data_IF_069710218017
#
_entry.id   IF_069710218017
#
_cell.length_a   1.000
_cell.length_b   1.000
_cell.length_c   1.000
_cell.angle_alpha   90.00
_cell.angle_beta   90.00
_cell.angle_gamma   90.00
#
_symmetry.space_group_name_H-M   'P 1'
#
loop_
_entity.id
_entity.type
_entity.pdbx_description
1 polymer ?
#
# COMPACT_ATOMS: atom_id res chain seq x y z
N UNK A 1 3.15 13.57 -40.93
CA UNK A 1 3.32 12.62 -40.84
C UNK A 1 4.28 11.86 -39.83
N UNK A 2 4.67 11.66 -38.29
CA UNK A 2 5.12 11.06 -37.54
C UNK A 2 5.39 9.95 -37.83
N UNK A 3 6.65 9.33 -37.93
CA UNK A 3 6.50 7.79 -38.40
C UNK A 3 6.45 6.87 -37.94
N UNK A 4 5.91 6.26 -38.31
CA UNK A 4 5.09 4.64 -37.36
C UNK A 4 5.96 3.71 -36.91
N UNK A 5 7.40 4.35 -36.72
CA UNK A 5 8.33 2.80 -36.64
C UNK A 5 9.75 3.59 -35.68
N UNK A 6 9.30 4.29 -34.96
CA UNK A 6 10.80 4.67 -34.05
C UNK A 6 11.46 3.33 -32.97
N UNK A 7 9.70 2.66 -32.19
CA UNK A 7 10.07 1.70 -31.35
C UNK A 7 10.39 0.34 -32.16
N UNK A 8 10.44 0.22 -33.25
CA UNK A 8 10.57 -1.04 -34.26
C UNK A 8 11.94 -0.43 -34.58
N UNK A 9 12.78 0.57 -34.75
CA UNK A 9 13.45 0.88 -35.05
C UNK A 9 14.98 0.33 -33.82
N UNK A 10 14.40 1.15 -32.53
CA UNK A 10 15.11 0.89 -31.27
C UNK A 10 15.08 -1.26 -30.99
N UNK A 11 14.08 -1.94 -31.11
CA UNK A 11 14.14 -3.24 -31.29
C UNK A 11 15.02 -3.46 -32.28
N UNK A 12 15.55 -3.10 -33.37
CA UNK A 12 16.28 -3.70 -34.22
C UNK A 12 17.95 -3.56 -33.23
N UNK A 13 18.04 -2.15 -32.52
CA UNK A 13 18.76 -1.82 -32.26
C UNK A 13 19.29 -2.20 -30.63
N UNK A 14 18.56 -3.40 -30.26
CA UNK A 14 18.88 -3.99 -28.91
C UNK A 14 18.30 -3.01 -27.50
N UNK A 15 17.86 -1.52 -27.80
CA UNK A 15 17.39 -0.74 -26.74
C UNK A 15 16.82 -1.49 -25.77
N UNK A 16 15.49 -2.51 -26.14
CA UNK A 16 14.58 -2.85 -25.45
C UNK A 16 15.39 -4.59 -25.21
N UNK A 17 16.42 -4.95 -25.40
CA UNK A 17 17.35 -6.10 -25.14
C UNK A 17 17.23 -6.50 -23.58
N UNK A 18 16.71 -8.24 -23.52
CA UNK A 18 16.66 -8.03 -21.45
C UNK A 18 18.03 -8.21 -21.28
N UNK A 19 19.60 -8.24 -21.59
CA UNK A 19 20.58 -8.42 -21.69
C UNK A 19 21.04 -6.75 -20.91
N UNK A 20 20.30 -6.07 -21.10
CA UNK A 20 20.36 -4.56 -20.39
C UNK A 20 20.23 -4.93 -18.37
N UNK A 21 19.28 -6.35 -18.41
CA UNK A 21 19.07 -6.38 -17.13
C UNK A 21 20.11 -6.94 -16.32
N UNK A 22 21.18 -6.90 -16.71
CA UNK A 22 22.32 -7.30 -16.21
C UNK A 22 23.17 -6.23 -15.37
N UNK A 23 23.44 -5.06 -16.39
CA UNK A 23 23.94 -4.00 -15.98
C UNK A 23 23.05 -2.72 -15.32
N UNK A 24 21.35 -3.13 -14.87
CA UNK A 24 20.92 -2.05 -14.58
C UNK A 24 20.84 -2.31 -13.02
N UNK A 25 21.11 -1.56 -12.07
CA UNK A 25 21.63 -1.71 -10.71
C UNK A 25 20.34 -1.26 -10.42
N UNK A 26 19.47 -0.48 -11.34
CA UNK A 26 18.31 0.24 -10.82
C UNK A 26 17.14 -0.99 -10.77
N UNK A 27 16.78 -0.69 -9.39
CA UNK A 27 14.99 -1.54 -8.87
C UNK A 27 14.43 -0.49 -9.37
N UNK A 28 13.13 -1.15 -9.54
CA UNK A 28 12.28 0.18 -9.46
C UNK A 28 11.89 1.01 -8.25
N UNK A 29 12.51 2.46 -8.69
CA UNK A 29 12.22 2.78 -6.88
C UNK A 29 10.81 3.38 -6.91
N UNK A 30 10.30 3.48 -5.39
CA UNK A 30 9.27 4.11 -5.03
C UNK A 30 9.50 5.49 -4.49
N UNK A 31 8.34 6.48 -4.92
CA UNK A 31 8.14 7.94 -4.51
C UNK A 31 7.85 7.89 -3.13
N UNK A 32 6.69 6.88 -2.40
CA UNK A 32 6.77 6.53 -1.29
C UNK A 32 7.14 4.45 -0.74
N UNK A 33 7.53 4.46 -0.19
CA UNK A 33 7.77 3.15 0.08
C UNK A 33 6.84 2.07 0.47
N UNK A 34 6.69 0.91 -0.37
CA UNK A 34 5.70 0.04 -0.35
C UNK A 34 4.23 0.34 -0.71
N UNK A 35 4.07 1.82 -1.38
CA UNK A 35 2.72 2.36 -1.23
C UNK A 35 2.54 2.85 -2.85
N UNK A 36 3.64 3.41 -3.36
CA UNK A 36 3.39 4.13 -4.45
C UNK A 36 4.83 4.30 -5.41
N UNK A 37 5.08 3.86 -6.64
CA UNK A 37 5.97 3.85 -7.51
C UNK A 37 6.54 5.35 -7.85
N UNK A 38 8.22 5.66 -8.11
CA UNK A 38 8.58 6.84 -8.10
C UNK A 38 7.76 7.17 -9.83
N UNK A 39 7.31 6.67 -11.07
CA UNK A 39 7.23 6.40 -11.99
C UNK A 39 5.45 5.87 -11.72
N UNK A 40 4.52 6.11 -13.02
CA UNK A 40 3.45 5.67 -13.48
C UNK A 40 2.30 5.95 -12.71
N UNK A 41 1.32 5.37 -12.85
CA UNK A 41 -0.24 5.64 -12.26
C UNK A 41 -0.25 4.63 -11.00
N UNK A 42 -0.73 5.31 -9.72
CA UNK A 42 -1.34 4.20 -8.36
C UNK A 42 -3.13 4.97 -8.66
N UNK A 43 -3.94 4.12 -8.41
CA UNK A 43 -5.25 4.13 -7.94
C UNK A 43 -5.39 4.07 -6.35
N UNK A 44 -5.81 5.30 -5.74
CA UNK A 44 -6.38 5.73 -4.54
C UNK A 44 -7.98 5.32 -4.11
N UNK A 45 -8.22 4.70 -3.78
CA UNK A 45 -9.91 4.27 -4.04
C UNK A 45 -10.42 3.90 -2.79
N UNK A 46 -11.87 4.53 -2.52
CA UNK A 46 -12.70 3.89 -1.11
C UNK A 46 -14.17 5.29 -1.50
N UNK A 47 -15.01 5.04 -0.70
CA UNK A 47 -16.29 5.66 -0.31
C UNK A 47 -16.40 7.25 -0.09
N UNK A 48 -17.26 7.92 -0.52
CA UNK A 48 -17.04 9.13 -0.29
C UNK A 48 -17.12 9.66 0.96
N UNK A 49 -16.11 10.55 1.42
CA UNK A 49 -16.32 10.93 2.94
C UNK A 49 -15.02 9.96 3.84
N UNK A 50 -14.04 9.05 2.76
CA UNK A 50 -13.37 8.52 4.03
C UNK A 50 -11.86 8.81 4.09
N UNK A 51 -11.97 10.40 3.81
CA UNK A 51 -10.82 11.18 3.41
C UNK A 51 -9.71 11.14 2.47
N UNK A 52 -9.99 10.47 1.33
CA UNK A 52 -9.05 10.29 -0.03
C UNK A 52 -7.89 11.84 -0.28
N UNK A 53 -9.08 12.47 -0.61
CA UNK A 53 -8.29 14.04 -1.11
C UNK A 53 -7.64 14.70 0.38
N UNK A 54 -7.95 14.65 1.34
CA UNK A 54 -7.34 15.09 2.59
C UNK A 54 -6.00 14.10 2.53
N UNK A 55 -5.85 12.93 2.49
CA UNK A 55 -4.49 12.55 2.64
C UNK A 55 -3.76 12.23 1.86
N UNK A 56 -4.15 12.71 0.51
CA UNK A 56 -3.12 12.81 -1.09
C UNK A 56 -2.42 14.44 -0.48
N UNK A 57 -3.58 15.31 -0.32
CA UNK A 57 -2.93 17.05 0.18
C UNK A 57 -1.56 16.64 1.20
N UNK A 58 -2.03 15.75 2.11
CA UNK A 58 -0.63 15.39 3.36
C UNK A 58 0.17 14.86 2.30
N UNK A 59 -0.25 13.84 1.71
CA UNK A 59 1.18 12.78 0.90
C UNK A 59 1.80 14.53 0.08
N UNK A 60 0.91 15.22 -1.09
CA UNK A 60 1.88 16.23 -1.78
C UNK A 60 2.61 17.16 -0.70
N UNK A 61 1.78 17.64 0.13
CA UNK A 61 2.69 18.56 1.06
C UNK A 61 4.25 18.17 1.71
N UNK A 62 3.98 16.64 2.11
CA UNK A 62 5.23 15.89 2.38
C UNK A 62 6.19 15.88 1.06
N UNK A 63 5.71 15.69 0.16
CA UNK A 63 6.39 15.64 -0.91
C UNK A 63 7.38 16.70 -1.46
N UNK A 64 6.44 18.50 -1.30
CA UNK A 64 6.53 19.61 -1.02
C UNK A 64 8.42 20.09 -0.40
N UNK A 65 8.11 19.42 0.79
CA UNK A 65 8.47 19.40 2.25
C UNK A 65 10.37 19.82 1.96
N UNK A 66 11.15 20.42 1.91
CA UNK A 66 12.60 19.68 1.75
C UNK A 66 12.98 19.17 2.87
N UNK A 67 13.70 17.91 2.18
CA UNK A 67 14.28 16.88 3.35
C UNK A 67 15.56 18.01 3.87
N UNK A 68 15.43 18.17 5.42
CA UNK A 68 16.78 19.24 5.73
C UNK A 68 17.41 17.43 6.36
N UNK A 69 18.19 16.91 5.06
CA UNK A 69 19.17 16.31 5.57
C UNK A 69 18.71 14.38 5.74
N UNK A 70 17.78 14.65 6.34
CA UNK A 70 16.89 13.11 6.68
C UNK A 70 15.55 13.17 5.34
N UNK A 71 15.23 11.31 5.59
CA UNK A 71 14.17 11.25 4.16
C UNK A 71 12.91 11.36 5.37
N UNK A 72 12.21 11.87 4.26
CA UNK A 72 10.51 12.19 5.07
C UNK A 72 9.98 11.65 5.30
N UNK A 73 9.10 10.91 6.16
CA UNK A 73 8.00 9.90 6.89
C UNK A 73 6.98 10.34 6.30
N UNK A 74 5.77 9.14 5.82
CA UNK A 74 4.62 9.46 5.61
C UNK A 74 3.93 8.18 5.62
N UNK A 75 2.70 7.50 6.52
CA UNK A 75 2.49 6.37 6.84
C UNK A 75 3.43 5.53 7.28
N UNK A 76 4.20 5.91 7.82
CA UNK A 76 5.76 5.44 8.60
C UNK A 76 6.48 5.07 7.59
N UNK A 77 6.62 5.27 6.52
CA UNK A 77 7.64 4.88 5.39
C UNK A 77 8.24 6.01 4.62
N UNK A 78 9.26 6.15 4.20
CA UNK A 78 10.35 7.17 3.24
C UNK A 78 9.45 7.19 2.52
N UNK A 79 9.30 8.65 1.93
CA UNK A 79 9.05 9.56 0.59
C UNK A 79 10.06 9.96 0.09
N UNK A 80 10.42 8.97 -1.01
CA UNK A 80 11.98 9.26 -1.58
C UNK A 80 11.73 10.33 -2.84
N UNK A 81 10.77 10.83 -2.87
CA UNK A 81 10.88 12.13 -3.71
C UNK A 81 10.53 13.84 -3.22
N UNK A 82 11.26 14.54 -3.88
CA UNK A 82 11.00 16.25 -3.43
C UNK A 82 11.00 16.63 -4.81
N UNK A 83 9.85 17.83 -4.52
CA UNK A 83 9.54 18.63 -5.77
C UNK A 83 7.84 19.09 -5.45
N UNK A 84 7.39 20.14 -6.30
CA UNK A 84 6.35 20.45 -7.51
C UNK A 84 5.29 19.14 -7.35
N UNK A 85 4.30 19.39 -6.50
CA UNK A 85 3.09 18.71 -7.17
C UNK A 85 2.11 19.07 -7.39
N UNK A 86 1.02 18.92 -8.61
CA UNK A 86 -0.06 19.22 -9.04
C UNK A 86 -1.18 18.44 -9.22
N UNK A 87 -2.02 19.26 -7.69
CA UNK A 87 -3.45 18.63 -7.81
C UNK A 87 -4.43 19.39 -8.61
N UNK A 88 -5.27 18.27 -9.39
CA UNK A 88 -6.21 18.57 -10.49
C UNK A 88 -7.52 18.24 -9.72
N UNK A 89 -8.39 19.09 -8.86
CA UNK A 89 -9.83 18.77 -8.51
C UNK A 89 -10.78 19.08 -9.13
N UNK A 90 -11.82 18.42 -9.24
CA UNK A 90 -12.95 19.00 -9.81
C UNK A 90 -13.97 18.17 -8.83
N UNK A 91 -14.20 18.29 -7.64
CA UNK A 91 -15.11 17.67 -6.85
C UNK A 91 -15.04 18.39 -5.35
N UNK A 92 -13.92 19.48 -5.32
CA UNK A 92 -13.89 20.68 -4.63
C UNK A 92 -13.82 21.88 -4.87
N UNK A 93 -14.28 22.91 -3.79
CA UNK A 93 -13.93 24.15 -3.81
C UNK A 93 -12.77 24.45 -3.71
N UNK A 94 -12.12 25.74 -4.30
CA UNK A 94 -10.69 26.41 -4.19
C UNK A 94 -10.72 26.98 -2.55
N UNK A 95 -11.50 27.09 -2.06
CA UNK A 95 -11.72 27.58 -0.56
C UNK A 95 -11.57 26.53 0.24
N UNK A 96 -12.08 25.35 0.20
CA UNK A 96 -12.10 23.89 1.19
C UNK A 96 -10.80 23.05 0.55
N UNK A 97 -10.33 23.48 -0.25
CA UNK A 97 -8.42 22.53 -0.65
C UNK A 97 -7.76 23.76 -0.22
N UNK A 98 -7.84 25.02 -0.48
CA UNK A 98 -6.61 25.75 0.39
C UNK A 98 -7.08 25.65 1.45
N UNK A 99 -7.65 25.60 2.24
CA UNK A 99 -8.20 25.78 3.74
C UNK A 99 -7.92 24.54 4.39
N UNK A 100 -7.78 23.28 3.84
CA UNK A 100 -7.27 21.58 4.24
C UNK A 100 -5.80 21.86 4.10
N UNK A 101 -5.34 22.36 3.06
CA UNK A 101 -3.99 22.24 2.46
C UNK A 101 -3.36 23.22 3.75
N UNK A 102 -3.90 24.10 3.87
CA UNK A 102 -3.15 25.33 4.88
C UNK A 102 -3.11 24.49 6.33
N UNK A 103 -4.34 23.80 6.78
CA UNK A 103 -4.37 23.21 7.92
C UNK A 103 -3.43 22.15 7.92
N UNK A 104 -3.16 21.07 6.90
CA UNK A 104 -2.34 20.02 7.04
C UNK A 104 -0.85 20.75 7.35
N UNK A 105 -0.32 21.83 6.23
CA UNK A 105 1.11 22.27 6.45
C UNK A 105 1.18 23.20 7.48
N UNK A 106 0.16 24.33 8.12
CA UNK A 106 0.53 24.09 10.08
C UNK A 106 0.36 23.22 11.23
N UNK A 107 0.07 22.25 10.47
CA UNK A 107 -0.01 20.47 11.31
C UNK A 107 1.55 19.83 10.96
N UNK A 108 2.10 20.66 10.00
CA UNK A 108 3.67 19.67 9.87
C UNK A 108 4.62 20.55 10.44
N UNK A 109 4.21 21.97 10.63
CA UNK A 109 6.11 22.63 11.10
C UNK A 109 4.87 24.08 11.89
N UNK A 110 5.79 24.80 12.62
CA UNK A 110 5.13 25.98 12.98
C UNK A 110 5.72 27.06 12.79
N UNK A 111 7.50 26.55 11.53
CA UNK A 111 8.06 27.56 10.81
C UNK A 111 7.21 28.55 9.73
N UNK A 112 6.95 29.55 10.22
CA UNK A 112 6.17 30.24 8.35
C UNK A 112 7.12 29.95 7.16
N UNK A 113 8.09 30.14 7.51
CA UNK A 113 8.87 30.50 6.23
C UNK A 113 9.17 28.95 4.86
N UNK A 114 8.93 28.00 6.38
CA UNK A 114 9.19 26.49 5.87
C UNK A 114 7.34 26.22 5.08
N UNK A 115 6.40 26.94 6.43
CA UNK A 115 5.04 26.96 5.45
C UNK A 115 4.66 27.57 4.01
N UNK A 116 5.66 28.79 3.80
CA UNK A 116 5.57 29.53 2.60
C UNK A 116 6.62 28.79 2.01
N UNK A 117 7.14 27.71 1.80
CA UNK A 117 8.28 27.22 0.89
C UNK A 117 7.32 25.79 0.73
N UNK A 118 6.75 25.63 1.76
CA UNK A 118 5.77 24.38 0.96
C UNK A 118 4.84 24.53 0.06
N UNK A 119 4.27 25.23 0.72
CA UNK A 119 2.67 26.02 -0.27
C UNK A 119 3.33 26.71 -1.39
N UNK A 120 4.21 27.22 -1.81
CA UNK A 120 4.98 27.44 -3.01
C UNK A 120 5.41 26.20 -4.12
N UNK A 121 5.45 25.32 -3.78
CA UNK A 121 6.02 24.09 -4.49
C UNK A 121 4.42 23.63 -4.69
N UNK A 122 3.19 23.39 -4.28
CA UNK A 122 1.72 22.86 -4.64
C UNK A 122 1.17 23.38 -5.17
N UNK A 123 0.85 23.26 -6.62
CA UNK A 123 -0.29 23.60 -7.39
C UNK A 123 -1.67 23.22 -7.59
N UNK A 124 -2.29 23.95 -7.14
CA UNK A 124 -3.93 23.49 -6.61
C UNK A 124 -4.75 24.15 -7.58
N UNK A 125 -5.22 22.60 -8.84
CA UNK A 125 -5.96 23.62 -9.57
C UNK A 125 -7.62 23.22 -9.41
N UNK A 126 -8.56 23.82 -8.65
CA UNK A 126 -9.83 23.83 -8.49
C UNK A 126 -10.84 24.22 -9.51
N UNK A 127 -11.18 22.82 -10.61
CA UNK A 127 -12.15 23.28 -11.86
C UNK A 127 -13.46 23.55 -11.33
N UNK A 128 -13.76 23.53 -9.89
CA UNK A 128 -15.54 23.74 -9.42
C UNK A 128 -15.07 24.88 -9.63
N UNK A 129 -14.12 25.93 -9.21
CA UNK A 129 -14.22 27.22 -8.63
C UNK A 129 -13.62 28.00 -10.13
N UNK A 130 -12.86 27.74 -11.16
CA UNK A 130 -12.36 28.21 -12.01
C UNK A 130 -13.64 29.07 -13.31
N UNK A 131 -13.38 30.38 -13.11
CA UNK A 131 -14.41 31.09 -13.92
C UNK A 131 -14.15 30.49 -15.33
N UNK A 132 -15.21 31.20 -16.46
CA UNK A 132 -14.95 30.75 -17.86
C UNK A 132 -13.83 31.16 -18.70
N UNK A 133 -13.54 32.82 -17.73
CA UNK A 133 -12.50 33.14 -18.27
C UNK A 133 -10.34 32.50 -17.88
N UNK A 134 -10.93 32.17 -16.46
CA UNK A 134 -9.67 31.73 -16.35
C UNK A 134 -9.79 29.96 -16.85
N UNK A 135 -10.81 29.68 -17.02
CA UNK A 135 -10.95 27.82 -18.11
C UNK A 135 -12.28 28.08 -18.84
N UNK A 136 -11.60 27.98 -20.33
CA UNK A 136 -12.24 28.12 -21.43
C UNK A 136 -13.34 27.20 -21.84
N UNK A 137 -13.09 26.16 -21.27
CA UNK A 137 -13.41 24.45 -21.67
C UNK A 137 -14.70 23.95 -21.07
N UNK A 138 -15.76 23.19 -21.80
CA UNK A 138 -17.07 23.60 -21.08
C UNK A 138 -16.69 21.73 -19.97
N UNK A 139 -15.59 21.20 -20.26
CA UNK A 139 -15.74 20.38 -18.88
C UNK A 139 -14.16 20.33 -18.57
N UNK A 140 -13.65 19.42 -17.03
CA UNK A 140 -12.21 19.42 -17.24
C UNK A 140 -11.47 18.19 -17.39
N UNK A 141 -12.47 17.62 -18.43
CA UNK A 141 -11.84 16.18 -18.83
C UNK A 141 -10.50 16.39 -19.36
N UNK A 142 -9.83 15.17 -19.10
CA UNK A 142 -8.67 15.18 -19.49
C UNK A 142 -8.71 14.05 -20.95
N UNK A 143 -9.56 13.10 -21.06
CA UNK A 143 -9.64 12.01 -21.88
C UNK A 143 -10.78 12.78 -22.78
N UNK A 144 -11.02 12.17 -24.54
CA UNK A 144 -12.33 12.47 -24.74
C UNK A 144 -12.34 11.68 -26.27
N UNK A 145 -13.48 11.66 -26.96
CA UNK A 145 -13.62 11.34 -28.12
C UNK A 145 -13.44 12.46 -29.52
N UNK A 146 -11.91 12.40 -30.60
CA UNK A 146 -12.08 13.11 -31.09
C UNK A 146 -12.88 13.09 -32.33
N UNK A 147 -13.00 13.82 -33.19
CA UNK A 147 -13.95 13.72 -34.91
C UNK A 147 -13.99 12.21 -35.77
N UNK A 148 -12.80 11.66 -35.30
CA UNK A 148 -12.54 10.47 -35.78
C UNK A 148 -13.07 9.19 -34.46
N UNK A 149 -14.02 9.33 -33.68
CA UNK A 149 -13.96 8.36 -32.52
C UNK A 149 -13.26 7.59 -31.71
N UNK A 150 -12.00 8.10 -31.92
CA UNK A 150 -10.86 7.57 -31.02
C UNK A 150 -10.53 8.38 -29.77
N UNK A 151 -10.03 7.48 -28.85
CA UNK A 151 -10.34 8.24 -27.55
C UNK A 151 -8.57 8.45 -27.80
N UNK A 152 -8.27 10.17 -27.20
CA UNK A 152 -7.24 10.39 -27.22
C UNK A 152 -7.03 11.67 -26.13
N UNK A 153 -6.16 12.20 -25.41
CA UNK A 153 -5.83 13.44 -24.72
C UNK A 153 -6.73 14.52 -24.83
N UNK A 154 -7.03 15.13 -24.48
CA UNK A 154 -8.27 16.47 -24.57
C UNK A 154 -7.52 17.33 -24.35
N UNK A 155 -7.64 18.71 -25.05
CA UNK A 155 -7.06 19.79 -24.61
C UNK A 155 -6.20 19.99 -23.41
N UNK A 156 -7.02 19.49 -22.12
CA UNK A 156 -6.41 20.06 -20.90
C UNK A 156 -5.55 19.26 -20.42
N UNK A 157 -5.53 18.19 -21.15
CA UNK A 157 -4.24 17.49 -20.74
C UNK A 157 -3.33 17.32 -21.49
N UNK A 158 -3.66 18.09 -22.50
CA UNK A 158 -2.48 18.24 -23.44
C UNK A 158 -1.90 19.34 -23.28
N UNK A 159 -2.30 20.58 -22.94
CA UNK A 159 -1.78 22.11 -21.84
C UNK A 159 -1.30 22.08 -20.73
N UNK A 160 -1.63 20.85 -20.07
CA UNK A 160 -0.71 20.14 -18.56
C UNK A 160 0.30 19.69 -18.90
N UNK A 161 0.21 18.81 -20.05
CA UNK A 161 1.97 18.04 -20.24
C UNK A 161 2.71 19.17 -20.74
N UNK A 162 2.13 20.11 -21.59
CA UNK A 162 2.94 20.88 -21.83
C UNK A 162 3.80 22.03 -20.79
N UNK A 163 3.20 22.51 -19.83
CA UNK A 163 3.48 22.87 -18.98
C UNK A 163 4.26 22.79 -17.68
N UNK A 164 3.80 21.42 -17.66
CA UNK A 164 5.22 19.85 -17.05
C UNK A 164 6.63 20.09 -17.68
N UNK A 165 6.58 19.22 -18.98
CA UNK A 165 7.76 20.08 -19.61
C UNK A 165 8.20 21.36 -19.80
N UNK A 166 7.43 22.18 -19.79
CA UNK A 166 8.21 23.48 -20.07
C UNK A 166 9.00 24.24 -18.31
N UNK A 167 7.73 23.68 -17.49
CA UNK A 167 8.35 24.07 -16.25
C UNK A 167 9.55 23.13 -15.84
N UNK A 168 9.64 21.82 -15.85
CA UNK A 168 10.49 20.93 -15.72
C UNK A 168 11.80 20.93 -16.83
N UNK A 169 12.20 21.46 -17.88
CA UNK A 169 12.98 22.01 -18.92
C UNK A 169 13.79 22.95 -18.34
N UNK A 170 13.49 24.08 -17.73
CA UNK A 170 13.99 25.17 -16.68
C UNK A 170 14.24 25.08 -14.93
N UNK A 171 13.22 24.38 -14.38
CA UNK A 171 13.32 23.87 -13.03
C UNK A 171 14.75 22.96 -12.41
N UNK A 172 15.17 23.93 -11.48
CA UNK A 172 16.34 22.78 -11.02
C UNK A 172 15.87 21.22 -10.08
N UNK A 173 16.59 20.55 -10.03
CA UNK A 173 16.11 19.37 -9.90
C UNK A 173 15.34 19.18 -8.42
N UNK A 174 15.01 19.95 -7.76
CA UNK A 174 14.29 19.57 -5.92
C UNK A 174 12.99 20.62 -6.65
N UNK A 175 13.10 21.38 -7.35
CA UNK A 175 11.95 21.93 -7.61
C UNK A 175 10.85 21.96 -9.13
N UNK A 176 11.46 20.80 -9.87
CA UNK A 176 10.96 20.19 -10.49
C UNK A 176 9.38 19.26 -10.38
N UNK A 177 8.02 19.38 -11.24
CA UNK A 177 7.14 18.70 -11.27
C UNK A 177 7.47 17.35 -11.01
N UNK A 178 7.37 16.45 -9.76
CA UNK A 178 7.09 15.13 -9.52
C UNK A 178 6.36 14.59 -9.45
N UNK A 179 4.93 15.03 -9.31
CA UNK A 179 3.44 14.26 -8.79
C UNK A 179 2.63 15.24 -9.41
N UNK A 180 1.74 14.67 -9.42
CA UNK A 180 -0.06 15.14 -9.85
C UNK A 180 -0.73 13.84 -9.31
N UNK A 181 -1.55 14.45 -8.92
CA UNK A 181 -2.81 14.11 -7.92
C UNK A 181 -4.09 14.67 -8.86
N UNK A 182 -5.33 13.86 -9.16
CA UNK A 182 -6.44 13.92 -10.27
C UNK A 182 -7.42 13.56 -8.95
N UNK A 183 -8.44 14.31 -9.18
CA UNK A 183 -8.97 14.41 -7.51
C UNK A 183 -10.56 14.22 -8.14
N UNK A 184 -11.42 13.72 -9.08
CA UNK A 184 -11.27 12.20 -9.12
C UNK A 184 -11.57 11.63 -10.66
N UNK A 185 -11.23 10.80 -11.15
CA UNK A 185 -11.26 9.94 -12.23
C UNK A 185 -12.92 10.20 -12.84
N UNK A 186 -14.20 10.55 -11.79
CA UNK A 186 -14.99 9.91 -11.97
C UNK A 186 -15.62 11.58 -13.06
N UNK A 187 -14.79 12.32 -12.65
CA UNK A 187 -15.28 13.74 -13.39
C UNK A 187 -13.91 14.02 -14.29
N UNK A 188 -12.96 13.66 -14.48
CA UNK A 188 -11.70 14.09 -14.59
C UNK A 188 -11.20 13.07 -15.88
N UNK A 189 -11.62 12.03 -16.12
CA UNK A 189 -11.48 11.03 -16.75
C UNK A 189 -11.87 11.37 -18.58
N UNK A 190 -13.71 12.02 -18.63
CA UNK A 190 -13.90 12.69 -19.75
C UNK A 190 -14.90 10.91 -20.14
N UNK A 191 -15.05 10.08 -19.77
CA UNK A 191 -15.92 8.89 -19.64
C UNK A 191 -16.07 8.05 -18.68
N UNK A 192 -16.87 7.01 -18.74
CA UNK A 192 -17.50 6.25 -17.87
C UNK A 192 -16.40 5.09 -17.48
N UNK A 193 -16.18 5.15 -15.93
CA UNK A 193 -15.33 4.35 -15.87
C UNK A 193 -15.41 2.65 -16.04
N UNK A 194 -15.94 2.18 -16.82
CA UNK A 194 -16.41 1.26 -16.73
C UNK A 194 -15.94 0.91 -18.68
N UNK A 195 -15.95 2.03 -19.41
CA UNK A 195 -15.06 1.51 -20.45
C UNK A 195 -14.03 1.23 -20.49
N UNK A 196 -13.36 0.23 -21.39
CA UNK A 196 -12.41 -0.66 -21.40
C UNK A 196 -11.10 0.24 -21.99
N UNK A 197 -12.46 0.12 -23.21
CA UNK A 197 -11.30 1.15 -24.38
C UNK A 197 -10.55 2.62 -23.89
N UNK A 198 -11.35 3.62 -23.31
CA UNK A 198 -11.07 4.69 -22.97
C UNK A 198 -9.95 4.55 -22.31
N UNK A 199 -10.33 3.90 -20.53
CA UNK A 199 -9.50 3.27 -19.39
C UNK A 199 -7.79 2.80 -19.89
N UNK A 200 -7.95 1.94 -20.45
CA UNK A 200 -6.62 1.64 -21.43
C UNK A 200 -6.15 2.56 -21.97
N UNK A 201 -6.53 3.27 -22.74
CA UNK A 201 -5.90 4.29 -23.61
C UNK A 201 -5.48 5.36 -22.92
N UNK A 202 -6.21 5.99 -21.85
CA UNK A 202 -6.29 7.06 -21.10
C UNK A 202 -5.00 6.65 -20.41
N UNK A 203 -4.68 5.74 -19.15
CA UNK A 203 -3.68 4.60 -18.66
C UNK A 203 -2.52 4.49 -18.88
N UNK A 204 -2.29 4.21 -20.30
CA UNK A 204 -1.63 4.67 -21.43
C UNK A 204 -1.00 5.74 -21.53
N UNK A 205 -1.62 6.49 -21.70
CA UNK A 205 -0.92 7.92 -21.81
C UNK A 205 -0.45 8.17 -21.23
N UNK A 206 -0.83 8.38 -19.75
CA UNK A 206 -0.83 9.11 -18.71
C UNK A 206 0.82 7.87 -18.02
N UNK A 207 0.91 6.91 -18.29
CA UNK A 207 1.96 6.21 -18.15
C UNK A 207 3.47 6.55 -18.84
N UNK A 208 2.98 6.68 -19.94
CA UNK A 208 3.99 7.21 -20.92
C UNK A 208 4.88 8.65 -20.53
N UNK A 209 3.41 9.68 -20.08
CA UNK A 209 3.91 11.02 -19.76
C UNK A 209 4.48 11.10 -18.09
N UNK A 210 4.28 10.21 -17.52
CA UNK A 210 4.67 9.98 -15.96
C UNK A 210 6.09 9.54 -16.04
N UNK A 211 6.57 8.58 -16.63
CA UNK A 211 7.73 7.98 -17.44
C UNK A 211 8.84 8.60 -18.44
N UNK A 212 8.24 9.74 -18.88
CA UNK A 212 9.00 10.72 -19.66
C UNK A 212 9.21 11.90 -18.87
N UNK A 213 8.54 12.13 -17.91
CA UNK A 213 8.81 13.15 -17.01
C UNK A 213 9.36 13.00 -15.60
N UNK A 214 9.84 11.84 -15.51
CA UNK A 214 10.24 10.99 -13.69
C UNK A 214 9.10 11.31 -12.95
N UNK A 215 7.54 11.32 -12.87
CA UNK A 215 6.85 11.75 -11.54
C UNK A 215 5.82 10.75 -11.89
N UNK A 216 5.07 10.63 -10.81
CA UNK A 216 4.15 9.80 -10.08
C UNK A 216 3.25 10.24 -10.23
N UNK A 217 1.83 9.38 -10.57
CA UNK A 217 0.34 10.36 -10.53
C UNK A 217 -0.51 9.02 -9.75
N UNK A 218 -0.94 10.08 -8.99
CA UNK A 218 -1.90 9.82 -7.69
C UNK A 218 -3.21 9.81 -8.25
N UNK A 219 -4.01 8.82 -8.56
CA UNK A 219 -5.52 9.29 -8.97
C UNK A 219 -6.16 8.18 -8.09
N UNK A 220 -7.67 9.38 -7.53
CA UNK A 220 -8.66 9.44 -6.75
C UNK A 220 -9.98 8.33 -7.39
N UNK A 221 -10.32 7.43 -7.17
CA UNK A 221 -11.05 6.39 -7.49
C UNK A 221 -12.21 6.61 -6.21
N UNK A 222 -13.54 6.04 -6.67
CA UNK A 222 -14.67 5.98 -5.67
C UNK A 222 -14.91 4.32 -5.65
N UNK A 223 -15.99 3.91 -4.70
CA UNK A 223 -16.29 2.42 -4.21
C UNK A 223 -17.50 2.23 -5.21
N UNK A 224 -17.87 1.08 -5.75
CA UNK A 224 -19.42 1.16 -5.16
C UNK A 224 -20.13 1.37 -4.81
N UNK A 225 -21.28 1.72 -4.74
CA UNK A 225 -22.61 2.14 -3.75
C UNK A 225 -22.66 0.35 -3.58
N UNK A 226 -23.27 0.14 -1.55
CA UNK A 226 -23.34 -0.89 -1.17
C UNK A 226 -22.42 -2.06 -1.06
N UNK A 227 -21.10 -1.74 -1.49
CA UNK A 227 -20.22 -2.72 -1.03
C UNK A 227 -20.14 -3.63 -0.07
N UNK A 228 -20.84 -4.50 0.53
CA UNK A 228 -20.72 -5.83 2.03
C UNK A 228 -19.07 -5.68 2.05
N UNK A 229 -18.25 -5.82 2.50
CA UNK A 229 -17.19 -6.02 3.66
C UNK A 229 -17.13 -6.93 4.46
N UNK A 230 -16.90 -8.57 4.73
CA UNK A 230 -16.76 -9.29 5.59
C UNK A 230 -15.74 -8.55 6.76
N UNK A 231 -15.96 -8.14 8.23
CA UNK A 231 -15.96 -7.60 9.12
C UNK A 231 -14.62 -8.75 9.67
N UNK A 232 -14.31 -10.18 9.03
CA UNK A 232 -13.38 -11.07 9.73
C UNK A 232 -12.29 -11.03 9.09
N UNK A 233 -12.80 -11.02 7.47
CA UNK A 233 -11.70 -10.40 6.41
C UNK A 233 -11.80 -9.44 5.63
N UNK A 234 -12.00 -7.98 5.79
CA UNK A 234 -11.79 -6.93 5.27
C UNK A 234 -10.99 -6.73 4.07
N UNK A 235 -9.72 -7.31 3.93
CA UNK A 235 -8.84 -7.35 2.84
C UNK A 235 -9.48 -8.29 1.85
N UNK A 236 -10.18 -9.63 1.86
CA UNK A 236 -10.35 -10.13 0.99
C UNK A 236 -11.41 -9.49 -0.01
N UNK A 237 -10.74 -9.61 -1.16
CA UNK A 237 -11.72 -9.01 -2.64
C UNK A 237 -11.79 -7.81 -2.65
N UNK A 238 -11.15 -6.67 -1.92
CA UNK A 238 -10.35 -5.81 -1.94
C UNK A 238 -10.65 -4.66 -3.43
N UNK A 239 -9.74 -5.02 -4.52
CA UNK A 239 -9.89 -5.03 -5.56
C UNK A 239 -10.94 -4.70 -6.32
N UNK A 240 -12.42 -5.59 -6.20
CA UNK A 240 -13.42 -5.64 -6.75
C UNK A 240 -14.49 -4.83 -6.57
N UNK A 241 -14.49 -3.62 -5.41
CA UNK A 241 -14.88 -2.72 -4.49
C UNK A 241 -14.39 -1.63 -5.63
N UNK A 242 -13.48 -1.60 -6.40
CA UNK A 242 -13.24 -0.01 -6.88
C UNK A 242 -13.94 -0.28 -8.32
N UNK A 243 -14.84 1.41 -7.92
CA UNK A 243 -15.50 1.26 -9.69
C UNK A 243 -14.81 1.12 -11.07
N UNK A 244 -15.20 0.20 -11.94
CA UNK A 244 -14.75 -0.03 -12.78
C UNK A 244 -13.67 -1.15 -13.19
N UNK A 245 -13.68 -1.61 -11.61
CA UNK A 245 -12.47 -3.06 -11.80
C UNK A 245 -13.02 -3.76 -12.68
N UNK A 246 -11.87 -4.60 -13.62
CA UNK A 246 -10.90 -4.86 -13.78
C UNK A 246 -10.04 -3.74 -14.30
N UNK A 247 -10.54 -3.06 -14.98
CA UNK A 247 -9.80 -1.97 -15.85
C UNK A 247 -8.97 -1.06 -14.90
N UNK A 248 -8.71 -0.52 -13.80
CA UNK A 248 -8.60 0.59 -13.26
C UNK A 248 -7.55 -0.35 -12.67
N UNK A 249 -7.67 -1.45 -12.58
CA UNK A 249 -6.43 -2.17 -11.26
C UNK A 249 -5.29 -3.20 -12.33
N UNK A 250 -5.26 -3.11 -13.38
CA UNK A 250 -4.71 -3.88 -14.11
C UNK A 250 -3.66 -3.35 -14.78
N UNK A 251 -3.45 -2.10 -14.41
CA UNK A 251 -2.83 -0.96 -15.65
C UNK A 251 -1.47 -0.10 -14.39
N UNK A 252 -2.60 0.15 -13.56
CA UNK A 252 -1.36 0.34 -12.27
C UNK A 252 -0.85 0.38 -12.01
N UNK A 253 0.51 1.02 -11.32
CA UNK A 253 1.45 0.60 -10.79
C UNK A 253 1.03 -0.35 -9.22
N UNK A 254 -0.08 0.52 -8.77
CA UNK A 254 -0.30 -0.23 -7.33
C UNK A 254 -1.68 0.23 -7.38
N UNK A 255 -2.62 -0.47 -6.87
CA UNK A 255 -4.15 0.31 -5.97
C UNK A 255 -4.26 0.09 -4.74
N UNK A 256 -4.57 1.07 -3.83
CA UNK A 256 -4.77 1.42 -2.75
C UNK A 256 -6.12 2.02 -2.12
N UNK A 257 -6.76 1.16 -1.04
CA UNK A 257 -7.95 1.11 -0.97
C UNK A 257 -7.90 1.82 0.32
N UNK A 258 -8.67 3.13 1.06
CA UNK A 258 -8.76 3.90 1.79
C UNK A 258 -10.13 3.30 2.26
N UNK A 259 -10.37 3.08 3.41
CA UNK A 259 -11.75 3.09 3.82
C UNK A 259 -11.56 3.37 5.49
N UNK A 260 -13.00 3.28 6.10
CA UNK A 260 -13.18 3.62 7.39
C UNK A 260 -13.57 1.92 8.10
N UNK A 261 -13.14 1.87 9.01
CA UNK A 261 -13.36 0.72 9.97
C UNK A 261 -14.86 -0.06 9.69
N UNK A 262 -15.05 -1.21 9.41
CA UNK A 262 -16.83 -1.97 9.35
C UNK A 262 -17.22 -2.12 11.03
N UNK A 263 -18.73 -2.44 10.74
CA UNK A 263 -18.91 -2.97 12.20
C UNK A 263 -18.46 -4.22 12.38
N UNK A 264 -18.25 -4.23 13.18
CA UNK A 264 -17.78 -5.84 13.91
C UNK A 264 -15.88 -6.28 13.52
N UNK A 265 -15.56 -5.34 12.69
CA UNK A 265 -14.16 -5.38 12.58
C UNK A 265 -13.12 -4.97 14.16
N UNK A 266 -12.45 -5.96 14.06
CA UNK A 266 -11.35 -5.95 15.64
C UNK A 266 -10.86 -4.87 14.90
N UNK A 267 -10.56 -3.97 15.60
CA UNK A 267 -9.72 -2.51 16.17
C UNK A 267 -8.85 -2.90 17.52
N UNK A 268 -8.86 -4.09 18.53
CA UNK A 268 -8.07 -4.18 18.76
C UNK A 268 -7.68 -3.09 20.21
N UNK A 269 -6.13 -2.93 20.11
CA UNK A 269 -5.87 -2.01 21.29
C UNK A 269 -6.07 -0.87 20.68
N UNK A 270 -6.54 -0.51 19.32
CA UNK A 270 -6.69 1.01 18.91
C UNK A 270 -7.48 2.24 19.92
N UNK A 271 -9.00 0.86 20.13
CA UNK A 271 -9.81 1.70 20.87
C UNK A 271 -9.64 1.99 22.52
N UNK A 272 -8.65 1.32 22.91
CA UNK A 272 -8.51 0.88 24.53
C UNK A 272 -7.40 1.68 24.66
N UNK A 273 -6.46 1.96 23.59
CA UNK A 273 -5.14 3.17 23.56
C UNK A 273 -5.71 4.96 23.78
N UNK A 274 -6.99 4.80 23.09
CA UNK A 274 -7.50 5.95 22.32
C UNK A 274 -8.93 6.01 23.06
N UNK A 275 -9.21 6.60 24.06
CA UNK A 275 -10.39 6.17 24.72
C UNK A 275 -10.97 7.73 24.08
N UNK A 276 -12.67 7.42 23.60
CA UNK A 276 -13.72 8.16 22.71
C UNK A 276 -13.24 8.28 21.47
N UNK A 277 -12.14 7.85 20.89
CA UNK A 277 -11.78 7.64 19.22
C UNK A 277 -13.08 6.54 18.51
N UNK A 278 -13.73 7.42 17.80
CA UNK A 278 -14.60 6.94 16.75
C UNK A 278 -14.18 6.25 15.23
N UNK A 279 -15.20 5.48 15.11
CA UNK A 279 -14.93 4.45 13.49
C UNK A 279 -14.43 5.45 12.48
N UNK A 280 -15.50 6.61 12.44
CA UNK A 280 -15.12 7.71 11.89
C UNK A 280 -13.82 8.41 11.78
N UNK A 281 -13.00 8.09 12.66
CA UNK A 281 -12.10 9.26 12.92
C UNK A 281 -10.81 8.59 12.71
N UNK A 282 -11.09 7.07 12.28
CA UNK A 282 -10.03 6.05 11.87
C UNK A 282 -10.41 5.43 10.63
N UNK A 283 -8.80 5.66 9.29
CA UNK A 283 -9.10 5.55 8.49
C UNK A 283 -8.00 4.12 7.97
N UNK A 284 -8.24 3.74 7.20
CA UNK A 284 -7.51 2.16 6.89
C UNK A 284 -7.19 2.09 5.44
N UNK A 285 -6.12 2.53 5.26
CA UNK A 285 -5.03 2.17 4.03
C UNK A 285 -4.44 1.19 3.79
N UNK A 286 -4.97 0.19 2.68
CA UNK A 286 -4.68 -0.93 2.45
C UNK A 286 -4.34 -1.14 0.63
N UNK A 287 -2.76 -2.02 0.83
CA UNK A 287 -2.37 -1.69 -0.49
C UNK A 287 -3.22 -2.99 -1.58
N UNK A 288 -4.76 -3.22 -2.10
CA UNK A 288 -4.92 -4.34 -2.43
C UNK A 288 -4.17 -4.82 -3.81
N UNK A 289 -3.42 -4.60 -4.37
CA UNK A 289 -2.74 -5.22 -5.63
C UNK A 289 -1.63 -3.68 -5.80
N UNK A 290 -0.26 -4.46 -5.81
CA UNK A 290 0.85 -3.82 -6.32
C UNK A 290 1.69 -4.98 -7.56
N UNK A 291 2.39 -4.04 -8.22
CA UNK A 291 3.04 -4.85 -9.46
C UNK A 291 4.66 -4.61 -8.46
N UNK A 292 4.86 -4.11 -7.37
CA UNK A 292 6.34 -3.71 -6.95
C UNK A 292 6.34 -4.76 -6.02
N UNK A 293 7.95 -5.50 -6.16
CA UNK A 293 7.86 -6.70 -5.09
C UNK A 293 7.94 -6.19 -3.51
N UNK A 294 8.84 -5.06 -2.95
CA UNK A 294 8.35 -4.43 -2.14
C UNK A 294 7.45 -3.76 -1.19
N UNK A 295 6.26 -4.17 -1.89
CA UNK A 295 5.20 -2.97 -1.82
C UNK A 295 4.78 -3.97 -0.14
N UNK A 296 3.82 -2.69 0.48
CA UNK A 296 3.26 -3.01 1.91
C UNK A 296 2.31 -3.63 1.83
N UNK A 297 2.51 -4.80 2.47
CA UNK A 297 1.33 -5.88 2.83
C UNK A 297 0.52 -6.08 4.23
N UNK A 298 0.66 -4.87 4.76
CA UNK A 298 0.08 -4.83 6.03
C UNK A 298 -1.30 -3.12 6.23
N UNK A 299 -2.07 -3.62 6.00
CA UNK A 299 -3.10 -2.55 6.49
C UNK A 299 -2.48 -1.14 7.55
N UNK A 300 -2.10 -0.07 6.92
CA UNK A 300 -2.49 0.83 8.09
C UNK A 300 -3.32 1.39 8.64
N UNK A 301 -3.66 1.91 9.86
CA UNK A 301 -4.57 2.01 10.38
C UNK A 301 -4.00 3.82 10.95
N UNK A 302 -4.77 4.85 10.84
CA UNK A 302 -4.93 6.30 10.58
C UNK A 302 -5.95 6.82 11.32
N UNK A 303 -5.11 7.51 12.51
CA UNK A 303 -6.56 8.33 13.49
C UNK A 303 -6.37 9.92 12.90
N UNK A 304 -7.26 10.24 12.42
CA UNK A 304 -7.74 12.26 11.72
C UNK A 304 -7.11 12.96 12.73
N UNK A 305 -6.56 13.58 12.28
CA UNK A 305 -6.10 14.77 13.35
C UNK A 305 -6.88 15.88 12.85
N UNK A 306 -7.44 17.18 14.10
CA UNK A 306 -7.96 18.27 14.01
C UNK A 306 -7.26 18.89 12.31
N UNK A 307 -6.14 19.08 12.40
CA UNK A 307 -5.61 20.04 11.58
C UNK A 307 -5.69 19.10 9.80
N UNK A 308 -6.16 18.03 9.92
CA UNK A 308 -6.41 17.36 8.49
C UNK A 308 -5.81 16.31 8.51
N UNK A 309 -4.29 16.27 9.22
CA UNK A 309 -3.30 15.67 9.07
C UNK A 309 -3.41 13.88 9.41
N UNK A 310 -2.83 12.90 9.85
CA UNK A 310 -3.18 11.84 10.38
C UNK A 310 -1.78 10.95 11.05
N UNK A 311 -2.20 10.52 11.91
CA UNK A 311 -1.36 9.77 13.03
C UNK A 311 -1.19 8.19 12.57
N UNK A 312 -0.12 7.95 12.53
CA UNK A 312 0.02 5.99 11.82
C UNK A 312 -0.42 5.33 13.56
N UNK A 313 -1.14 4.52 13.50
CA UNK A 313 -1.62 3.94 14.97
C UNK A 313 -2.15 2.30 14.55
N UNK A 314 -0.82 2.09 13.70
CA UNK A 314 -0.65 0.63 13.38
C UNK A 314 -0.50 -0.16 14.28
N UNK A 315 0.68 0.40 15.03
CA UNK A 315 1.48 -0.04 15.62
C UNK A 315 0.30 -0.88 17.46
N UNK A 316 -1.20 -0.37 17.23
CA UNK A 316 -1.80 -0.16 18.01
C UNK A 316 -2.87 -1.01 18.07
N UNK A 317 -2.14 -1.67 17.02
CA UNK A 317 -3.18 -3.36 16.09
C UNK A 317 -3.01 -4.28 16.62
N UNK A 318 -2.72 -4.36 18.38
CA UNK A 318 -2.45 -5.90 19.01
C UNK A 318 -3.45 -6.52 19.04
N UNK A 319 -4.16 -7.57 18.31
CA UNK A 319 -5.14 -8.10 18.76
C UNK A 319 -5.53 -8.36 19.93
N UNK A 320 -7.09 -7.87 20.52
CA UNK A 320 -7.68 -7.59 21.98
C UNK A 320 -8.19 -9.21 22.12
N UNK A 321 -7.54 -9.63 23.26
CA UNK A 321 -7.71 -11.13 23.68
C UNK A 321 -9.27 -11.34 23.73
N UNK A 322 -9.71 -11.21 22.23
CA UNK A 322 -11.44 -11.84 21.99
C UNK A 322 -11.11 -13.67 22.49
N UNK A 323 -12.47 -13.89 22.35
CA UNK A 323 -12.59 -16.02 22.59
C UNK A 323 -12.17 -16.22 21.22
N UNK A 324 -12.07 -16.05 20.38
CA UNK A 324 -11.49 -16.47 18.98
C UNK A 324 -9.87 -16.37 19.45
N UNK A 325 -9.36 -15.26 19.92
CA UNK A 325 -7.84 -15.58 20.11
C UNK A 325 -7.42 -15.93 21.57
N UNK A 326 -7.98 -16.41 22.25
CA UNK A 326 -8.55 -17.43 23.43
C UNK A 326 -7.83 -18.61 22.70
N UNK A 327 -8.83 -18.83 21.78
CA UNK A 327 -9.05 -19.90 21.28
C UNK A 327 -7.63 -20.70 20.76
N UNK A 328 -7.11 -19.28 19.80
CA UNK A 328 -6.06 -19.44 19.01
C UNK A 328 -4.81 -19.72 19.88
N UNK A 329 -4.70 -18.86 21.01
CA UNK A 329 -3.31 -18.39 22.06
C UNK A 329 -3.53 -19.76 22.72
N UNK A 330 -4.74 -20.82 23.23
CA UNK A 330 -5.01 -21.99 24.02
C UNK A 330 -4.62 -23.00 22.63
N UNK A 331 -5.06 -22.84 21.57
CA UNK A 331 -4.26 -24.03 20.23
C UNK A 331 -2.90 -23.93 20.72
N UNK A 332 -2.26 -22.66 20.36
CA UNK A 332 -1.29 -22.01 20.08
C UNK A 332 -0.03 -22.78 21.53
N UNK A 333 -0.69 -22.52 22.33
CA UNK A 333 0.67 -22.78 24.06
C UNK A 333 0.17 -24.49 23.78
N UNK A 334 -1.03 -25.00 23.70
CA UNK A 334 -1.29 -26.44 24.02
C UNK A 334 -1.11 -27.05 22.56
N UNK A 335 -0.68 -26.57 20.99
CA UNK A 335 0.30 -26.99 20.20
C UNK A 335 1.88 -27.18 20.63
N UNK A 336 2.08 -25.78 20.67
CA UNK A 336 3.86 -25.63 21.70
C UNK A 336 4.00 -27.08 22.56
N UNK A 337 3.16 -27.31 23.61
CA UNK A 337 3.55 -27.82 24.61
C UNK A 337 3.05 -28.95 24.32
N UNK A 338 2.17 -29.65 23.23
CA UNK A 338 1.91 -30.37 22.53
C UNK A 338 2.84 -31.03 21.73
N UNK A 339 3.66 -30.28 21.23
CA UNK A 339 5.19 -30.67 20.33
C UNK A 339 6.12 -30.54 20.61
N UNK A 340 6.56 -29.70 21.96
CA UNK A 340 7.23 -29.87 22.91
C UNK A 340 7.32 -31.49 23.55
N UNK A 341 5.96 -31.99 24.26
CA UNK A 341 6.13 -33.04 24.90
C UNK A 341 5.79 -34.54 23.88
N UNK A 342 4.94 -34.31 22.98
CA UNK A 342 5.57 -35.47 21.62
C UNK A 342 7.17 -35.44 21.37
N UNK A 343 8.03 -34.38 21.55
CA UNK A 343 9.53 -34.35 21.28
C UNK A 343 10.46 -34.87 22.24
N UNK A 344 9.75 -34.97 23.62
CA UNK A 344 10.56 -35.09 25.03
C UNK A 344 10.30 -36.28 24.96
N UNK A 345 8.96 -37.29 24.15
CA UNK A 345 8.40 -38.67 24.40
C UNK A 345 9.84 -39.45 23.44
N UNK A 346 9.54 -38.85 21.91
CA UNK A 346 10.56 -38.84 21.22
C UNK A 346 12.42 -39.42 21.14
N UNK A 347 12.85 -37.91 22.15
CA UNK A 347 13.93 -37.65 22.16
C UNK A 347 15.03 -38.97 22.93
N UNK A 348 15.85 -39.95 22.00
CA UNK A 348 17.32 -40.12 22.73
C UNK A 348 17.92 -39.17 22.73
N UNK A 349 18.58 -39.48 23.98
CA UNK A 349 19.99 -38.60 25.27
C UNK A 349 19.66 -37.10 24.88
N UNK A 350 18.30 -36.78 24.82
CA UNK A 350 18.11 -35.20 24.80
C UNK A 350 17.77 -34.52 23.57
N UNK A 351 17.91 -35.38 22.25
CA UNK A 351 18.00 -35.02 21.02
C UNK A 351 17.04 -35.50 20.09
N UNK A 352 16.70 -34.89 19.32
CA UNK A 352 15.27 -35.08 18.49
C UNK A 352 15.88 -34.51 17.68
N UNK A 353 15.95 -35.92 16.81
CA UNK A 353 16.29 -35.95 15.08
C UNK A 353 15.18 -35.74 14.28
N UNK A 354 15.34 -34.96 12.80
CA UNK A 354 14.59 -34.93 11.72
C UNK A 354 13.69 -36.35 11.59
N UNK A 355 14.23 -37.50 11.41
CA UNK A 355 13.76 -38.91 11.34
C UNK A 355 12.86 -39.05 12.45
N UNK A 356 13.22 -38.45 13.97
CA UNK A 356 12.12 -38.79 14.54
C UNK A 356 10.65 -38.28 14.87
N UNK A 357 11.55 -36.99 14.07
CA UNK A 357 10.14 -36.02 13.89
C UNK A 357 8.89 -36.45 13.31
N UNK A 358 9.58 -36.99 11.78
CA UNK A 358 8.97 -37.65 10.78
C UNK A 358 7.77 -39.16 11.18
N UNK A 359 8.64 -39.67 12.13
CA UNK A 359 7.80 -40.77 12.93
C UNK A 359 6.78 -40.45 13.52
N UNK A 360 7.06 -39.62 14.49
CA UNK A 360 6.15 -39.29 15.62
C UNK A 360 4.94 -38.58 14.66
N UNK A 361 4.83 -37.48 13.43
CA UNK A 361 4.01 -37.04 12.37
C UNK A 361 3.25 -38.21 12.38
N UNK A 362 3.83 -39.41 11.75
CA UNK A 362 2.95 -40.53 11.35
C UNK A 362 1.69 -41.08 12.16
N UNK A 363 2.03 -41.41 13.46
CA UNK A 363 1.32 -41.65 14.27
C UNK A 363 0.44 -40.62 14.97
N UNK A 364 0.96 -39.52 15.16
CA UNK A 364 -0.26 -38.27 15.02
C UNK A 364 -1.37 -38.31 14.06
N UNK A 365 -0.69 -38.45 12.82
CA UNK A 365 -2.06 -38.74 11.87
C UNK A 365 -2.86 -39.86 11.82
N UNK A 366 -2.34 -40.77 12.14
CA UNK A 366 -3.54 -42.26 12.70
C UNK A 366 -4.54 -41.75 13.76
N UNK A 367 -4.24 -41.11 14.52
CA UNK A 367 -4.51 -40.69 15.89
C UNK A 367 -5.54 -39.79 16.01
N UNK A 368 -5.51 -38.79 15.21
CA UNK A 368 -5.70 -37.50 14.81
C UNK A 368 -6.41 -37.03 13.65
N UNK A 369 -7.24 -37.59 13.15
CA UNK A 369 -7.27 -37.43 11.31
C UNK A 369 -8.04 -35.78 11.13
N UNK A 370 -8.54 -35.38 12.13
CA UNK A 370 -8.81 -33.71 11.95
C UNK A 370 -8.01 -32.59 11.90
N UNK A 371 -6.88 -33.34 12.15
CA UNK A 371 -5.38 -32.00 12.25
C UNK A 371 -5.21 -32.65 10.88
N UNK A 372 -5.29 -31.17 10.16
CA UNK A 372 -4.36 -31.07 8.69
C UNK A 372 -2.81 -31.34 8.79
N UNK A 373 -2.83 -32.17 8.46
CA UNK A 373 -1.06 -32.18 8.97
C UNK A 373 0.17 -31.64 8.40
N UNK A 374 0.07 -30.48 8.57
CA UNK A 374 0.81 -29.58 8.19
C UNK A 374 2.33 -30.04 7.74
N UNK A 375 2.81 -29.92 6.87
CA UNK A 375 3.80 -30.54 6.03
C UNK A 375 4.97 -29.85 7.20
N UNK A 376 6.19 -30.95 7.42
CA UNK A 376 7.05 -30.68 7.75
C UNK A 376 8.58 -31.01 6.71
N UNK A 377 8.83 -29.85 6.62
CA UNK A 377 9.75 -29.33 5.85
C UNK A 377 11.11 -29.21 6.77
N UNK A 378 11.72 -30.37 7.09
CA UNK A 378 12.77 -30.28 7.91
C UNK A 378 14.15 -29.37 7.85
N UNK A 379 13.75 -29.62 6.09
CA UNK A 379 15.15 -27.80 5.79
C UNK A 379 14.42 -27.05 5.82
N UNK A 380 13.40 -26.11 6.35
CA UNK A 380 12.86 -25.06 6.23
C UNK A 380 13.52 -24.45 7.22
N UNK A 381 14.01 -22.95 6.71
CA UNK A 381 14.45 -22.42 8.43
C UNK A 381 13.02 -22.18 9.27
N UNK A 382 13.17 -22.68 10.25
CA UNK A 382 11.73 -22.39 11.86
C UNK A 382 11.52 -21.12 11.13
N UNK A 383 11.99 -20.02 10.90
CA UNK A 383 12.08 -18.75 11.41
C UNK A 383 11.04 -18.35 9.90
N UNK A 384 10.97 -18.87 8.77
CA UNK A 384 10.66 -18.73 7.67
C UNK A 384 9.11 -19.47 7.26
N UNK A 385 9.25 -20.32 8.13
CA UNK A 385 8.19 -21.62 7.97
C UNK A 385 6.51 -20.75 8.08
N UNK A 386 5.32 -21.65 7.31
CA UNK A 386 4.34 -20.85 7.47
C UNK A 386 3.32 -20.99 8.75
N UNK A 387 2.90 -19.83 8.97
CA UNK A 387 2.07 -19.91 10.59
C UNK A 387 1.32 -20.83 10.66
N UNK A 388 1.50 -21.83 11.87
CA UNK A 388 0.94 -23.21 11.94
C UNK A 388 1.54 -24.14 12.07
N UNK A 389 2.73 -23.86 10.85
CA UNK A 389 2.94 -25.34 10.92
C UNK A 389 4.01 -26.21 12.21
N UNK A 390 4.19 -27.15 12.27
CA UNK A 390 4.71 -27.88 13.35
C UNK A 390 6.40 -27.01 13.11
N UNK A 391 7.11 -26.79 12.07
CA UNK A 391 8.58 -25.91 11.88
C UNK A 391 8.10 -24.95 12.74
N UNK A 392 7.40 -24.31 12.32
CA UNK A 392 6.80 -22.57 12.74
C UNK A 392 6.85 -22.87 14.49
N UNK A 393 6.05 -23.92 14.91
CA UNK A 393 5.76 -24.00 16.49
C UNK A 393 7.51 -24.52 16.99
N UNK A 394 8.23 -25.04 16.42
CA UNK A 394 9.39 -25.54 16.69
C UNK A 394 10.34 -24.56 16.79
N UNK A 395 10.26 -23.22 15.80
CA UNK A 395 10.87 -22.06 15.56
C UNK A 395 10.62 -21.23 17.00
N UNK A 396 9.55 -21.10 17.38
CA UNK A 396 9.13 -20.14 18.41
C UNK A 396 9.92 -21.02 19.96
N UNK A 397 9.25 -22.20 19.69
CA UNK A 397 10.48 -22.94 20.95
C UNK A 397 11.50 -22.88 20.87
N UNK A 398 12.55 -22.70 19.92
CA UNK A 398 13.87 -22.36 19.75
C UNK A 398 13.92 -20.78 19.84
N UNK A 399 13.30 -20.12 20.02
CA UNK A 399 13.22 -18.52 20.08
C UNK A 399 12.98 -18.19 21.87
N UNK A 400 12.03 -19.11 22.20
CA UNK A 400 11.29 -19.50 23.46
C UNK A 400 12.74 -19.96 24.82
N UNK A 401 13.53 -20.33 23.77
CA UNK A 401 14.77 -21.22 24.98
C UNK A 401 14.79 -22.24 24.89
N UNK A 402 13.23 -23.14 24.78
CA UNK A 402 13.07 -24.30 24.76
C UNK A 402 14.28 -25.43 24.54
N UNK A 403 14.49 -25.01 22.96
CA UNK A 403 15.00 -26.02 22.01
C UNK A 403 16.36 -25.27 21.81
N UNK A 404 17.03 -25.83 21.23
CA UNK A 404 18.26 -25.47 20.19
C UNK A 404 18.61 -26.04 18.91
N UNK A 405 18.05 -25.16 17.96
CA UNK A 405 18.43 -25.88 16.35
C UNK A 405 19.63 -26.00 15.84
N UNK A 406 20.19 -26.89 15.12
CA UNK A 406 21.08 -27.57 15.00
C UNK A 406 20.99 -27.76 12.87
N UNK A 407 22.27 -28.32 12.56
CA UNK A 407 22.41 -28.70 11.18
C UNK A 407 22.02 -30.38 11.80
N UNK A 408 21.33 -30.82 12.58
CA UNK A 408 21.70 -32.44 12.80
C UNK A 408 20.09 -32.72 13.33
N UNK A 409 19.64 -31.33 13.75
CA UNK A 409 18.40 -31.69 14.59
C UNK A 409 18.11 -31.00 16.07
N UNK A 410 17.24 -30.79 16.93
CA UNK A 410 16.80 -29.72 18.25
C UNK A 410 17.40 -30.54 19.20
N UNK A 411 18.24 -29.88 19.93
CA UNK A 411 18.59 -30.42 21.55
C UNK A 411 17.71 -29.70 22.20
N UNK A 412 17.39 -30.37 23.47
CA UNK A 412 16.86 -29.93 24.35
C UNK A 412 17.33 -29.96 25.62
N UNK A 413 17.13 -28.37 26.19
CA UNK A 413 17.35 -27.92 27.33
C UNK A 413 17.04 -27.66 28.79
N UNK A 414 18.06 -28.43 29.07
CA UNK A 414 18.21 -29.41 30.84
C UNK A 414 16.82 -28.88 31.82
N UNK A 415 15.94 -27.49 31.76
CA UNK A 415 15.50 -26.89 32.76
C UNK A 415 14.33 -27.25 32.72
N UNK A 416 14.41 -28.28 31.59
CA UNK A 416 12.38 -28.21 31.00
C UNK A 416 11.47 -29.14 31.64
N UNK A 417 12.58 -30.49 32.22
CA UNK A 417 11.24 -31.03 33.18
C UNK A 417 10.82 -30.70 34.27
N UNK A 418 10.72 -29.70 34.57
CA UNK A 418 10.16 -29.08 36.01
C UNK A 418 9.11 -28.01 35.05
N UNK A 419 9.71 -26.98 34.44
CA UNK A 419 8.74 -26.06 33.85
C UNK A 419 7.33 -26.83 33.11
N UNK A 420 7.16 -27.56 32.32
CA UNK A 420 5.84 -28.43 31.76
C UNK A 420 4.85 -28.72 32.35
N UNK A 421 5.46 -28.81 33.64
CA UNK A 421 4.67 -29.79 34.71
C UNK A 421 3.63 -28.74 35.46
N UNK A 422 4.31 -27.31 34.95
CA UNK A 422 3.52 -26.69 35.62
C UNK A 422 2.44 -25.91 34.63
N UNK A 423 2.40 -25.86 33.39
CA UNK A 423 1.84 -25.17 32.54
C UNK A 423 1.34 -26.11 31.50
N UNK A 424 0.75 -27.25 32.24
CA UNK A 424 -0.16 -28.33 31.53
C UNK A 424 -0.82 -29.23 33.17
#
# INVERSE_FOLDING_TARGET
MVSAHEWISNLGQGVYCATQALTLDHRVTFAVDGYMADRGTTIWFGAGGTGKTQLLLWLAATVAMDPKGQPKKWLGNNVNVTGRVIVLSAEDLQEDLLARTADIVRGMTDDVAEQEAICSRLDIVPFLSLSEQDFKSANPALFGRQDKGVWSPSKTLLELREHIEAWNAKAEPHDRIVGIIVDSITTLAGFETVNSEATSNFLFYLNRMTVKNNMFCAIIGHTLKNTEIDPEKPQEGAVGRLRGSPMWSTTPRSVIEIRLPVVGENLGTIRKDHEGLKDHDIVIVNVVKSNLADRERSPRYLKRLPRGAFEDVSDSVAPTEGPAFAVLKMRHEKMIVAAVTAAQSIAQDGRITVGMLAKAQEVLRTNNPGLEVMEVNPNVNPKKADPMTWSWALGIACDRGFLRYSNKGWDIKKPMAAKVKEAA
#
